data_IF_207518528017
#
_entry.id   IF_207518528017
#
_cell.length_a   1.000
_cell.length_b   1.000
_cell.length_c   1.000
_cell.angle_alpha   90.00
_cell.angle_beta   90.00
_cell.angle_gamma   90.00
#
_symmetry.space_group_name_H-M   'P 1'
#
loop_
_entity.id
_entity.type
_entity.pdbx_description
1 polymer ?
#
# COMPACT_ATOMS: atom_id res chain seq x y z
N UNK A 1 15.71 18.25 12.63
CA UNK A 1 15.59 17.42 11.65
C UNK A 1 16.65 16.56 11.43
N UNK A 2 16.73 15.14 10.78
CA UNK A 2 17.38 14.07 10.36
C UNK A 2 17.76 14.48 8.70
N UNK A 3 18.98 14.00 8.61
CA UNK A 3 19.17 14.41 6.95
C UNK A 3 18.64 13.53 6.20
N UNK A 4 17.95 12.04 6.67
CA UNK A 4 17.21 11.36 6.03
C UNK A 4 15.74 11.62 5.42
N UNK A 5 15.23 13.05 6.15
CA UNK A 5 14.61 13.86 5.81
C UNK A 5 14.16 14.14 4.15
N UNK A 6 14.95 14.03 3.24
CA UNK A 6 14.90 13.96 1.79
C UNK A 6 14.35 12.96 0.62
N UNK A 7 13.57 11.65 1.80
CA UNK A 7 12.96 10.49 1.10
C UNK A 7 11.59 10.88 2.04
N UNK A 8 11.10 11.51 2.93
CA UNK A 8 9.97 12.32 3.48
C UNK A 8 9.62 13.43 2.07
N UNK A 9 10.67 14.37 1.70
CA UNK A 9 10.42 14.86 0.57
C UNK A 9 9.85 14.63 -0.45
N UNK A 10 11.13 13.14 -1.35
CA UNK A 10 10.03 12.49 -1.90
C UNK A 10 8.91 12.36 -2.16
N UNK A 11 8.44 11.36 -1.18
CA UNK A 11 7.34 11.20 -1.19
C UNK A 11 6.25 11.93 -0.77
N UNK A 12 6.51 13.17 -0.24
CA UNK A 12 5.30 14.20 -0.31
C UNK A 12 4.94 15.07 -1.50
N UNK A 13 6.28 15.06 -2.29
CA UNK A 13 6.30 16.29 -3.73
C UNK A 13 5.52 14.89 -5.32
N UNK A 14 5.89 13.28 -4.46
CA UNK A 14 5.39 12.41 -5.39
C UNK A 14 6.69 12.11 -6.88
N UNK A 15 7.84 12.66 -6.02
CA UNK A 15 8.92 12.51 -6.68
C UNK A 15 9.18 11.05 -7.21
N UNK A 16 9.07 10.80 -8.37
CA UNK A 16 9.54 9.49 -8.75
C UNK A 16 11.06 8.87 -9.01
N UNK A 17 12.09 9.39 -9.20
CA UNK A 17 12.69 9.82 -8.97
C UNK A 17 13.41 9.29 -7.57
N UNK A 18 13.09 9.98 -6.93
CA UNK A 18 13.59 9.87 -5.35
C UNK A 18 12.99 8.51 -4.85
N UNK A 19 11.15 8.17 -5.34
CA UNK A 19 10.63 6.89 -4.69
C UNK A 19 11.37 5.59 -5.31
N UNK A 20 12.07 5.56 -6.32
CA UNK A 20 12.84 4.87 -7.21
C UNK A 20 14.12 4.40 -6.45
N UNK A 21 14.51 5.69 -5.52
CA UNK A 21 15.43 5.51 -4.31
C UNK A 21 15.72 4.47 -3.63
N UNK A 22 14.06 5.17 -2.83
CA UNK A 22 13.49 4.37 -1.42
C UNK A 22 13.94 3.10 -2.44
N UNK A 23 13.18 2.46 -3.17
CA UNK A 23 12.80 0.79 -3.16
C UNK A 23 14.11 0.55 -3.79
N UNK A 24 15.25 0.96 -4.22
CA UNK A 24 17.01 0.44 -4.43
C UNK A 24 17.53 0.04 -3.16
N UNK A 25 16.90 0.88 -2.11
CA UNK A 25 17.90 1.12 -1.37
C UNK A 25 17.10 0.19 0.14
N UNK A 26 16.24 0.18 0.21
CA UNK A 26 15.61 -0.37 1.13
C UNK A 26 14.28 -1.64 1.13
N UNK A 27 13.73 -2.14 0.12
CA UNK A 27 13.20 -3.01 -0.63
C UNK A 27 13.58 -4.46 -0.04
N UNK A 28 14.74 -4.47 -0.22
CA UNK A 28 15.83 -6.02 -0.18
C UNK A 28 15.48 -6.25 1.35
N UNK A 29 15.56 -5.40 2.28
CA UNK A 29 15.53 -5.66 3.12
C UNK A 29 14.24 -5.53 4.05
N UNK A 30 13.31 -5.14 3.41
CA UNK A 30 11.60 -4.95 3.70
C UNK A 30 11.33 -6.81 3.58
N UNK A 31 11.70 -6.73 2.49
CA UNK A 31 11.65 -8.41 1.79
C UNK A 31 11.78 -9.70 2.95
N UNK A 32 13.60 -9.21 3.25
CA UNK A 32 14.01 -10.13 4.28
C UNK A 32 12.93 -10.18 5.17
N UNK A 33 12.93 -9.17 5.99
CA UNK A 33 12.05 -8.68 6.87
C UNK A 33 10.66 -9.67 6.76
N UNK A 34 10.05 -9.68 6.09
CA UNK A 34 9.07 -9.92 5.87
C UNK A 34 8.94 -11.65 5.59
N UNK A 35 9.75 -11.93 5.05
CA UNK A 35 10.05 -13.39 4.33
C UNK A 35 10.47 -14.58 5.83
N UNK A 36 11.58 -13.68 6.47
CA UNK A 36 11.43 -14.08 7.57
C UNK A 36 10.71 -14.56 8.91
N UNK A 37 9.32 -13.63 8.43
CA UNK A 37 8.41 -13.62 9.58
C UNK A 37 7.03 -14.25 8.85
N UNK A 38 7.04 -15.78 7.99
CA UNK A 38 6.29 -16.27 7.85
C UNK A 38 5.73 -15.62 6.67
N UNK A 39 5.80 -14.30 5.51
CA UNK A 39 5.48 -13.49 4.29
C UNK A 39 6.48 -14.12 3.43
N UNK A 40 6.08 -13.75 2.68
CA UNK A 40 6.70 -14.06 0.70
C UNK A 40 6.92 -12.55 0.29
N UNK A 41 7.47 -12.73 -0.88
CA UNK A 41 7.86 -11.39 -1.48
C UNK A 41 6.68 -10.86 -2.02
N UNK A 42 5.88 -11.22 -2.33
CA UNK A 42 4.28 -10.17 -2.77
C UNK A 42 3.66 -9.49 -1.36
N UNK A 43 3.91 -10.49 -0.04
CA UNK A 43 3.13 -9.75 1.18
C UNK A 43 3.78 -8.51 1.30
N UNK A 44 5.48 -8.81 1.27
CA UNK A 44 6.36 -7.79 1.28
C UNK A 44 6.35 -6.42 0.22
N UNK A 45 6.14 -6.06 -0.59
CA UNK A 45 5.79 -5.53 -1.81
C UNK A 45 4.67 -4.95 -1.38
N UNK A 46 3.69 -5.25 -1.14
CA UNK A 46 2.13 -4.85 -0.29
C UNK A 46 2.87 -4.05 0.93
N UNK A 47 3.04 -4.53 2.14
CA UNK A 47 3.70 -3.95 2.75
C UNK A 47 4.41 -3.18 2.39
N UNK A 48 5.22 -2.53 1.86
CA UNK A 48 6.07 -1.63 1.48
C UNK A 48 5.23 -0.58 0.68
N UNK A 49 4.53 -0.58 -0.08
CA UNK A 49 3.69 0.03 -1.17
C UNK A 49 2.57 0.54 -0.18
N UNK A 50 1.92 -0.22 1.12
CA UNK A 50 1.25 0.58 1.68
C UNK A 50 2.19 1.48 2.66
N UNK A 51 2.94 1.30 3.50
CA UNK A 51 3.69 1.98 3.63
C UNK A 51 3.98 3.27 3.36
N UNK A 52 4.90 3.64 2.61
CA UNK A 52 5.06 4.38 1.97
C UNK A 52 3.94 5.69 1.36
N UNK A 53 2.78 4.66 1.23
CA UNK A 53 1.31 5.34 1.18
C UNK A 53 1.21 6.19 2.30
N UNK A 54 1.17 5.43 3.61
CA UNK A 54 1.16 5.75 5.01
C UNK A 54 1.78 7.21 5.69
N UNK A 55 3.17 7.26 4.96
CA UNK A 55 4.32 7.98 4.93
C UNK A 55 3.99 9.48 4.09
N UNK A 56 3.56 9.10 3.31
CA UNK A 56 3.69 10.03 2.26
C UNK A 56 1.89 11.22 3.30
N UNK A 57 0.98 10.15 3.59
CA UNK A 57 -0.35 10.85 3.87
C UNK A 57 0.08 11.60 5.50
N UNK A 58 1.01 11.15 6.23
CA UNK A 58 1.67 11.57 7.35
C UNK A 58 2.66 12.94 7.23
N UNK A 59 3.10 12.83 6.06
CA UNK A 59 4.01 14.20 5.09
C UNK A 59 3.04 15.11 4.88
N UNK A 60 1.77 15.06 4.56
CA UNK A 60 1.05 15.66 3.23
C UNK A 60 0.90 17.25 3.72
N UNK A 61 0.43 17.35 5.30
CA UNK A 61 0.15 18.42 5.89
C UNK A 61 1.89 19.38 6.12
N UNK A 62 2.20 19.14 5.71
CA UNK A 62 4.10 19.64 5.60
C UNK A 62 5.10 19.85 7.13
N UNK A 63 4.04 19.22 8.24
CA UNK A 63 4.54 19.06 9.35
C UNK A 63 5.08 18.10 10.24
N UNK A 64 5.60 16.97 9.57
CA UNK A 64 6.27 16.26 9.60
C UNK A 64 7.52 15.83 9.45
N UNK A 65 8.35 15.88 10.93
CA UNK A 65 9.39 16.13 10.83
C UNK A 65 10.24 15.05 11.08
N UNK A 66 11.15 14.43 10.20
CA UNK A 66 11.68 12.88 10.93
C UNK A 66 13.17 13.47 11.76
N UNK A 67 12.96 13.15 12.73
CA UNK A 67 14.25 12.37 14.01
C UNK A 67 14.92 11.66 14.09
N UNK A 68 14.79 10.36 13.35
CA UNK A 68 15.60 9.45 13.42
C UNK A 68 15.86 8.99 12.14
N UNK A 69 16.76 7.75 11.45
CA UNK A 69 17.11 7.42 10.21
C UNK A 69 16.18 6.53 9.95
N UNK A 70 15.64 6.89 8.20
CA UNK A 70 14.50 7.10 7.71
C UNK A 70 14.07 5.23 7.71
N UNK A 71 15.58 4.64 7.33
CA UNK A 71 15.16 2.95 7.25
C UNK A 71 14.96 2.57 8.88
N UNK A 72 15.33 2.87 9.87
CA UNK A 72 14.72 3.02 10.84
C UNK A 72 12.85 3.40 11.56
N UNK A 73 12.94 3.94 10.66
CA UNK A 73 11.06 4.67 10.78
C UNK A 73 10.18 3.66 10.04
N UNK A 74 10.87 3.37 8.56
CA UNK A 74 10.14 2.54 7.57
C UNK A 74 10.38 1.29 7.99
N UNK A 75 11.19 0.73 8.40
CA UNK A 75 11.04 -0.94 9.10
C UNK A 75 10.06 -0.77 10.43
N UNK A 76 9.82 -0.16 11.53
CA UNK A 76 9.13 0.07 12.12
C UNK A 76 7.47 -0.19 11.89
N UNK A 77 7.35 0.65 10.61
CA UNK A 77 6.02 0.96 9.83
C UNK A 77 5.77 -0.38 9.53
N UNK A 78 6.77 -1.17 8.46
CA UNK A 78 6.72 -2.15 7.95
C UNK A 78 6.13 -3.44 8.58
N UNK A 79 6.84 -3.35 9.98
CA UNK A 79 6.44 -4.28 11.18
C UNK A 79 5.41 -3.88 11.41
N UNK A 80 5.08 -3.07 12.13
CA UNK A 80 3.54 -3.00 12.71
C UNK A 80 2.53 -3.30 11.55
N UNK A 81 2.71 -2.50 9.91
CA UNK A 81 1.66 -3.28 9.41
C UNK A 81 1.74 -5.25 9.48
N UNK A 82 3.02 -5.28 9.51
CA UNK A 82 2.78 -6.94 8.88
C UNK A 82 2.02 -7.74 10.11
N UNK A 83 2.59 -7.31 11.48
CA UNK A 83 2.09 -7.84 12.92
C UNK A 83 0.61 -7.64 12.49
N UNK A 84 0.00 -6.84 12.14
CA UNK A 84 -1.62 -6.59 11.54
C UNK A 84 -1.89 -7.60 10.74
N UNK A 85 -1.35 -7.61 9.52
CA UNK A 85 -1.79 -8.83 8.52
C UNK A 85 -1.40 -10.45 9.04
N UNK A 86 -0.56 -10.58 9.68
CA UNK A 86 -0.74 -11.80 10.77
C UNK A 86 -1.58 -12.19 11.37
N UNK A 87 -2.20 -10.76 12.34
CA UNK A 87 -3.27 -11.14 13.10
C UNK A 87 -4.93 -11.69 12.17
N UNK A 88 -4.90 -10.36 11.32
CA UNK A 88 -6.30 -10.96 10.13
C UNK A 88 -6.12 -12.09 9.50
N UNK A 89 -4.58 -13.46 9.04
CA UNK A 89 -4.40 -14.06 8.57
C UNK A 89 -4.65 -15.23 9.91
N UNK A 90 -4.93 -14.92 10.93
CA UNK A 90 -4.91 -15.33 11.99
C UNK A 90 -6.02 -15.95 12.09
N UNK A 91 -7.29 -14.99 12.45
CA UNK A 91 -9.03 -14.45 12.70
C UNK A 91 -9.51 -15.44 11.86
N UNK A 92 -9.07 -15.39 10.32
CA UNK A 92 -9.63 -15.41 9.26
C UNK A 92 -9.12 -17.54 8.66
N UNK A 93 -9.36 -18.14 9.34
CA UNK A 93 -8.53 -19.97 9.28
C UNK A 93 -9.91 -19.80 8.61
N UNK A 94 -9.40 -19.79 7.20
CA UNK A 94 -9.91 -20.19 5.69
C UNK A 94 -10.65 -21.68 5.43
N UNK A 95 -11.79 -21.78 6.09
CA UNK A 95 -12.67 -22.57 5.79
C UNK A 95 -13.09 -21.94 4.13
N UNK A 96 -12.41 -22.18 2.99
CA UNK A 96 -12.06 -21.76 1.51
C UNK A 96 -12.80 -23.34 1.12
N UNK A 97 -14.06 -23.37 0.45
CA UNK A 97 -14.98 -24.38 -0.16
C UNK A 97 -14.33 -23.66 -1.41
N UNK A 98 -13.94 -24.28 -2.45
CA UNK A 98 -13.15 -24.23 -3.56
C UNK A 98 -14.23 -23.59 -4.49
N UNK A 99 -15.16 -22.73 -4.30
CA UNK A 99 -15.33 -21.82 -5.40
C UNK A 99 -15.88 -19.90 -4.92
N UNK A 100 -14.61 -19.80 -5.95
CA UNK A 100 -14.78 -18.06 -5.89
C UNK A 100 -14.46 -18.24 -7.40
N UNK A 101 -15.73 -17.82 -8.00
CA UNK A 101 -16.07 -17.13 -9.61
C UNK A 101 -15.59 -15.49 -9.64
N UNK A 102 -14.68 -15.03 -10.38
CA UNK A 102 -14.22 -13.95 -10.33
C UNK A 102 -14.87 -12.95 -11.06
N UNK A 103 -16.18 -13.05 -10.32
CA UNK A 103 -17.15 -11.42 -10.83
C UNK A 103 -16.07 -10.28 -10.90
N UNK A 104 -15.64 -9.69 -12.15
CA UNK A 104 -15.31 -8.08 -12.51
C UNK A 104 -16.69 -7.29 -12.27
N UNK A 105 -16.75 -6.32 -11.07
CA UNK A 105 -17.28 -5.27 -11.43
C UNK A 105 -16.93 -4.38 -12.25
N UNK A 106 -17.18 -3.93 -13.37
CA UNK A 106 -16.97 -3.08 -14.51
C UNK A 106 -18.29 -1.63 -13.82
N UNK A 107 -17.66 -0.88 -13.01
CA UNK A 107 -18.73 0.05 -12.69
C UNK A 107 -18.30 1.60 -13.96
N UNK A 108 -19.34 1.88 -14.90
CA UNK A 108 -19.20 2.60 -15.32
C UNK A 108 -20.52 3.84 -15.19
N UNK A 109 -20.81 4.28 -15.06
CA UNK A 109 -21.87 5.42 -14.86
C UNK A 109 -21.68 5.88 -16.31
N UNK A 110 -23.29 6.07 -16.69
CA UNK A 110 -23.93 7.26 -17.20
C UNK A 110 -25.58 6.41 -17.00
N UNK A 111 -25.81 7.89 -16.87
CA UNK A 111 -27.74 8.42 -16.87
C UNK A 111 -27.98 8.73 -18.43
N UNK A 112 -29.55 8.70 -18.59
CA UNK A 112 -30.36 9.16 -19.39
C UNK A 112 -30.49 8.45 -21.06
N UNK A 113 -31.31 8.12 -20.36
CA UNK A 113 -33.12 8.02 -21.28
C UNK A 113 -34.16 7.27 -20.81
N UNK A 114 -34.89 7.60 -19.98
CA UNK A 114 -36.11 6.91 -19.91
C UNK A 114 -37.35 7.76 -20.48
N UNK A 115 -37.53 7.66 -22.11
CA UNK A 115 -38.63 8.22 -22.42
C UNK A 115 -38.52 8.02 -23.99
N UNK A 116 -39.10 7.59 -25.15
CA UNK A 116 -40.54 7.16 -25.10
C UNK A 116 -40.80 5.90 -26.05
N UNK A 117 -41.70 5.33 -25.29
CA UNK A 117 -43.00 5.34 -26.19
C UNK A 117 -42.82 4.15 -27.36
N UNK A 118 -43.03 3.17 -27.61
CA UNK A 118 -44.12 2.45 -28.91
C UNK A 118 -43.88 2.69 -30.06
N UNK A 119 -43.54 2.27 -30.98
CA UNK A 119 -44.02 1.88 -32.37
C UNK A 119 -43.10 1.00 -33.16
N UNK A 120 -43.55 -0.36 -33.92
CA UNK A 120 -42.73 -0.87 -35.15
C UNK A 120 -41.94 -1.68 -34.12
N UNK A 121 -42.15 -3.39 -34.98
CA UNK A 121 -42.98 -3.97 -35.26
C UNK A 121 -43.19 -5.05 -35.03
#
# INVERSE_FOLDING_TARGET
MHPDQRFINYLRNNDSQGIAEIYRLYANKIVRMISHNNGNDADAADILQEALIDIYRLSADGKFVLTCPFEAFLVTVCKRKWLNALKKKTRNPVTKSLDDGFTFEQNDETEANVHADQLER
#
